data_IF_379241924036
#
_entry.id   IF_379241924036
#
_cell.length_a   1.000
_cell.length_b   1.000
_cell.length_c   1.000
_cell.angle_alpha   90.00
_cell.angle_beta   90.00
_cell.angle_gamma   90.00
#
_symmetry.space_group_name_H-M   'P 1'
#
loop_
_entity.id
_entity.type
_entity.pdbx_description
1 polymer ?
#
# COMPACT_ATOMS: atom_id res chain seq x y z
N UNK A 1 -11.18 -29.03 -3.50
CA UNK A 1 -10.86 -27.60 -4.55
C UNK A 1 -11.42 -26.13 -3.55
N UNK A 2 -12.53 -26.23 -2.87
CA UNK A 2 -12.55 -25.35 -2.03
C UNK A 2 -11.77 -25.17 -0.65
N UNK A 3 -10.74 -25.60 -0.17
CA UNK A 3 -10.14 -25.90 0.92
C UNK A 3 -8.77 -25.01 0.19
N UNK A 4 -8.66 -24.89 -0.99
CA UNK A 4 -7.32 -24.37 -1.50
C UNK A 4 -7.61 -22.86 -1.47
N UNK A 5 -8.71 -22.56 -2.67
CA UNK A 5 -9.59 -21.32 -2.28
C UNK A 5 -9.58 -20.46 -1.22
N UNK A 6 -10.11 -21.20 -0.01
CA UNK A 6 -10.00 -20.30 1.44
C UNK A 6 -8.92 -20.36 1.88
N UNK A 7 -7.99 -21.05 1.73
CA UNK A 7 -6.66 -20.52 1.75
C UNK A 7 -5.79 -19.35 1.57
N UNK A 8 -6.36 -19.38 -0.05
CA UNK A 8 -5.75 -18.54 -0.92
C UNK A 8 -6.35 -16.77 -0.13
N UNK A 9 -7.72 -17.31 -0.35
CA UNK A 9 -8.56 -15.90 0.10
C UNK A 9 -7.89 -15.19 1.31
N UNK A 10 -7.78 -16.44 2.38
CA UNK A 10 -7.37 -15.90 3.56
C UNK A 10 -5.61 -15.70 3.76
N UNK A 11 -4.87 -16.19 3.05
CA UNK A 11 -3.46 -15.68 2.74
C UNK A 11 -3.78 -13.83 2.35
N UNK A 12 -4.61 -13.56 1.05
CA UNK A 12 -4.62 -12.21 0.83
C UNK A 12 -5.40 -11.07 1.41
N UNK A 13 -6.25 -11.72 2.39
CA UNK A 13 -6.66 -10.81 3.77
C UNK A 13 -5.40 -10.74 4.64
N UNK A 14 -4.79 -12.24 5.09
CA UNK A 14 -3.37 -11.49 6.07
C UNK A 14 -2.14 -10.50 5.48
N UNK A 15 -2.08 -10.26 4.01
CA UNK A 15 -1.22 -10.37 3.23
C UNK A 15 -1.33 -8.67 3.06
N UNK A 16 -2.94 -8.35 2.88
CA UNK A 16 -3.59 -6.75 2.51
C UNK A 16 -3.14 -6.20 4.41
N UNK A 17 -3.35 -6.61 4.97
CA UNK A 17 -3.40 -6.46 6.56
C UNK A 17 -2.16 -5.86 7.19
N UNK A 18 -0.95 -7.04 6.70
CA UNK A 18 0.44 -6.69 7.03
C UNK A 18 1.04 -5.27 6.10
N UNK A 19 0.89 -5.35 4.84
CA UNK A 19 1.40 -4.67 3.93
C UNK A 19 0.54 -3.49 4.54
N UNK A 20 -0.59 -2.91 4.90
CA UNK A 20 -1.10 -1.77 5.10
C UNK A 20 0.09 -1.29 6.56
N UNK A 21 0.00 -2.04 7.32
CA UNK A 21 0.35 -2.06 8.48
C UNK A 21 2.17 -1.79 9.08
N UNK A 22 2.37 -2.23 7.48
CA UNK A 22 3.84 -2.30 7.29
C UNK A 22 4.68 -0.58 6.40
N UNK A 23 3.06 -0.55 5.59
CA UNK A 23 3.51 1.03 4.75
C UNK A 23 3.50 2.33 6.04
N UNK A 24 2.51 1.84 6.96
CA UNK A 24 1.73 2.89 8.06
C UNK A 24 3.19 2.99 8.72
N UNK A 25 3.50 1.99 9.36
CA UNK A 25 4.90 2.01 10.40
C UNK A 25 5.83 2.92 9.22
N UNK A 26 6.49 2.67 8.51
CA UNK A 26 7.77 2.94 7.41
C UNK A 26 7.30 4.38 7.47
N UNK A 27 5.98 5.07 6.57
CA UNK A 27 5.73 6.20 6.32
C UNK A 27 5.67 7.01 7.57
N UNK A 28 5.63 6.67 9.20
CA UNK A 28 5.43 7.56 10.13
C UNK A 28 7.01 7.41 10.71
N UNK A 29 7.51 6.48 10.40
CA UNK A 29 9.22 6.69 11.05
C UNK A 29 9.71 7.10 10.51
N UNK A 30 10.06 7.74 9.49
CA UNK A 30 10.31 8.93 8.22
C UNK A 30 10.30 9.68 8.47
N UNK A 31 9.24 9.82 8.89
CA UNK A 31 8.75 11.37 9.17
C UNK A 31 9.08 11.55 10.71
N UNK A 32 8.20 10.42 11.65
CA UNK A 32 9.12 10.91 12.77
C UNK A 32 10.82 11.09 13.25
N UNK A 33 11.37 10.72 12.10
CA UNK A 33 12.81 10.72 12.00
C UNK A 33 13.31 12.69 11.89
N UNK A 34 12.84 12.97 10.76
CA UNK A 34 12.74 14.31 10.21
C UNK A 34 11.60 15.64 11.36
N UNK A 35 10.79 15.73 11.62
CA UNK A 35 9.88 16.17 12.60
C UNK A 35 10.09 15.90 14.12
N UNK A 36 10.69 14.61 14.47
CA UNK A 36 10.56 14.54 15.72
C UNK A 36 9.19 13.92 16.58
N UNK A 37 9.03 12.74 17.59
CA UNK A 37 8.31 12.43 18.23
C UNK A 37 7.33 13.11 18.73
N UNK A 38 7.46 14.72 19.11
CA UNK A 38 6.18 15.22 19.76
C UNK A 38 5.18 15.74 18.67
N UNK A 39 5.41 15.93 17.30
CA UNK A 39 4.82 15.36 15.94
C UNK A 39 3.71 14.65 15.55
N UNK A 40 4.26 13.32 16.55
CA UNK A 40 3.59 11.57 15.94
C UNK A 40 2.19 11.73 15.93
N UNK A 41 1.37 12.49 16.73
CA UNK A 41 -0.18 12.16 16.84
C UNK A 41 -0.62 12.83 14.95
N UNK A 42 0.29 13.56 14.78
CA UNK A 42 -0.31 14.38 13.54
C UNK A 42 0.16 13.39 12.72
N UNK A 43 1.36 13.24 12.44
CA UNK A 43 1.83 12.04 11.59
C UNK A 43 1.61 11.15 11.41
N UNK A 44 0.95 10.31 12.41
CA UNK A 44 0.28 9.12 12.35
C UNK A 44 -1.23 9.01 11.79
N UNK A 45 -1.90 10.57 11.70
CA UNK A 45 -3.37 11.06 11.60
C UNK A 45 -2.85 10.98 10.05
N UNK A 46 -2.19 11.99 9.29
CA UNK A 46 -1.67 12.21 8.01
C UNK A 46 -1.40 11.45 7.25
N UNK A 47 -0.34 10.30 7.24
CA UNK A 47 -0.16 8.68 7.13
C UNK A 47 -1.50 7.66 7.00
N UNK A 48 -2.24 7.80 8.08
CA UNK A 48 -3.49 6.68 7.99
C UNK A 48 -4.27 7.91 6.45
N UNK A 49 -4.82 8.91 6.74
CA UNK A 49 -5.51 9.68 5.58
C UNK A 49 -4.80 9.34 4.28
N UNK A 50 -3.51 9.53 4.24
CA UNK A 50 -2.83 9.25 2.57
C UNK A 50 -2.73 7.68 1.80
N UNK A 51 -2.89 6.29 3.37
CA UNK A 51 -2.84 5.59 3.05
C UNK A 51 -4.19 5.05 2.43
N UNK A 52 -5.32 5.63 3.37
CA UNK A 52 -6.86 5.19 2.99
C UNK A 52 -6.89 5.91 1.51
N UNK A 53 -6.62 7.64 1.07
CA UNK A 53 -7.05 7.81 -0.05
C UNK A 53 -6.27 6.80 -1.20
N UNK A 54 -4.66 6.82 -1.12
CA UNK A 54 -4.09 6.18 -2.00
C UNK A 54 -4.73 4.90 -2.25
N UNK A 55 -5.20 4.08 -1.49
CA UNK A 55 -5.85 2.49 -1.31
C UNK A 55 -6.99 2.66 -1.88
N UNK A 56 -7.94 3.78 -1.71
CA UNK A 56 -9.37 3.98 -2.29
C UNK A 56 -10.37 3.56 -1.18
N UNK A 57 -9.95 3.20 -0.28
CA UNK A 57 -10.41 2.84 1.15
C UNK A 57 -11.26 4.54 1.85
N UNK A 58 -12.33 4.09 2.55
CA UNK A 58 -13.32 5.43 2.74
C UNK A 58 -12.03 6.23 3.90
N UNK A 59 -12.56 7.27 3.40
CA UNK A 59 -11.77 8.26 4.01
C UNK A 59 -12.88 9.65 4.31
N UNK A 60 -12.29 10.14 5.66
CA UNK A 60 -13.46 10.95 5.72
C UNK A 60 -12.74 12.69 6.24
N UNK A 61 -11.24 12.84 6.27
CA UNK A 61 -9.93 13.78 6.49
C UNK A 61 -10.02 13.96 5.13
N UNK A 62 -9.60 15.51 5.06
CA UNK A 62 -8.90 16.27 4.06
C UNK A 62 -7.90 15.76 3.36
N UNK A 63 -7.23 15.56 2.70
CA UNK A 63 -5.96 14.71 1.98
C UNK A 63 -5.15 16.17 2.56
N UNK A 64 -4.11 15.52 3.24
CA UNK A 64 -3.65 16.23 4.37
C UNK A 64 -1.84 16.83 3.17
N UNK A 65 -2.04 16.28 1.95
CA UNK A 65 -0.84 16.89 1.03
C UNK A 65 -1.10 17.74 0.34
N UNK A 66 -2.60 18.29 0.53
CA UNK A 66 -3.29 19.72 0.12
C UNK A 66 -2.76 21.29 0.92
N UNK A 67 -2.26 20.84 2.23
CA UNK A 67 -2.03 22.44 3.21
C UNK A 67 -0.48 22.60 2.54
N UNK A 68 0.06 22.61 2.00
CA UNK A 68 1.27 23.24 1.22
C UNK A 68 2.11 23.58 2.23
N UNK A 69 2.40 23.25 3.48
CA UNK A 69 3.59 23.04 4.21
C UNK A 69 4.49 22.23 3.67
N UNK A 70 6.03 22.57 4.67
CA UNK A 70 7.01 21.42 4.06
C UNK A 70 6.85 19.62 4.47
N UNK A 71 6.29 19.76 5.32
CA UNK A 71 5.50 18.55 5.98
C UNK A 71 4.44 17.75 4.82
N UNK A 72 3.85 18.44 4.20
CA UNK A 72 2.38 17.79 3.20
C UNK A 72 3.45 17.18 2.32
N UNK A 73 4.59 18.42 1.81
CA UNK A 73 5.17 17.76 0.76
C UNK A 73 6.38 16.94 0.70
N UNK A 74 7.03 16.63 2.10
CA UNK A 74 7.71 15.42 2.37
C UNK A 74 6.84 13.88 2.68
N UNK A 75 5.25 14.35 2.75
CA UNK A 75 4.60 13.24 2.75
C UNK A 75 3.74 13.05 1.31
N UNK A 76 3.52 14.18 0.31
CA UNK A 76 3.59 13.64 -0.88
C UNK A 76 4.68 13.11 -1.82
N UNK A 77 6.23 13.53 -1.14
CA UNK A 77 7.17 13.05 -1.64
C UNK A 77 7.42 11.15 -1.38
N UNK A 78 7.13 11.41 -0.38
CA UNK A 78 7.18 10.11 -0.13
C UNK A 78 6.10 9.27 -0.18
N UNK A 79 5.09 9.64 -0.50
CA UNK A 79 4.05 9.00 -1.25
C UNK A 79 4.33 8.15 -2.87
N UNK A 80 5.00 9.47 -3.15
CA UNK A 80 6.00 9.01 -4.84
C UNK A 80 6.57 8.01 -4.84
N UNK A 81 7.04 7.50 -3.43
CA UNK A 81 8.26 6.59 -3.95
C UNK A 81 7.81 4.93 -4.71
N UNK A 82 8.62 4.77 -5.70
CA UNK A 82 8.47 3.39 -6.15
C UNK A 82 7.53 2.14 -5.53
N UNK A 83 8.46 1.96 -4.51
CA UNK A 83 8.16 0.81 -3.81
C UNK A 83 6.73 1.26 -2.84
N UNK A 84 6.51 2.22 -2.45
CA UNK A 84 5.26 2.72 -1.51
C UNK A 84 4.01 2.59 -2.91
N UNK A 85 4.50 3.37 -4.03
CA UNK A 85 3.12 3.04 -4.90
C UNK A 85 2.65 1.64 -5.06
N UNK A 86 4.19 0.93 -5.64
CA UNK A 86 3.88 -0.77 -5.75
C UNK A 86 2.97 -1.14 -4.87
N UNK A 87 3.00 -0.74 -3.51
CA UNK A 87 2.35 -1.30 -2.33
C UNK A 87 0.95 -1.13 -2.14
N UNK A 88 0.87 0.27 -2.83
CA UNK A 88 -1.02 0.96 -3.01
C UNK A 88 -1.57 -0.22 -3.81
N UNK A 89 -0.67 -0.21 -4.92
CA UNK A 89 -1.45 -1.29 -5.97
C UNK A 89 -1.62 -2.13 -5.51
N UNK A 90 -0.47 -2.75 -4.72
CA UNK A 90 -0.91 -4.31 -4.54
C UNK A 90 -2.47 -4.71 -3.29
N UNK A 91 -2.67 -3.37 -2.06
CA UNK A 91 -3.16 -3.55 -1.95
C UNK A 91 -4.55 -3.18 -2.23
N UNK A 92 -5.23 -2.52 -3.60
CA UNK A 92 -5.78 -2.38 -4.17
C UNK A 92 -6.18 -3.57 -4.97
N UNK A 93 -5.41 -4.06 -5.52
CA UNK A 93 -5.40 -5.23 -6.23
C UNK A 93 -5.90 -6.53 -5.37
N UNK A 94 -5.97 -6.57 -4.13
CA UNK A 94 -5.72 -8.09 -3.21
C UNK A 94 -7.44 -7.22 -2.88
N UNK A 95 -7.85 -5.96 -2.60
CA UNK A 95 -9.20 -5.67 -1.98
C UNK A 95 -10.50 -6.10 -3.13
N UNK A 96 -10.11 -6.01 -4.53
CA UNK A 96 -10.50 -6.45 -5.85
C UNK A 96 -10.67 -7.91 -5.76
N UNK A 97 -9.47 -8.13 -5.17
CA UNK A 97 -9.21 -10.13 -5.27
C UNK A 97 -10.29 -10.40 -4.34
N UNK A 98 -10.25 -10.27 -2.82
CA UNK A 98 -11.17 -10.27 -1.79
C UNK A 98 -12.59 -10.00 -2.20
N UNK A 99 -12.73 -9.48 -3.42
CA UNK A 99 -14.30 -9.03 -3.49
C UNK A 99 -14.64 -8.29 -2.75
N UNK A 100 -14.14 -7.12 -2.09
CA UNK A 100 -14.38 -5.86 -1.51
C UNK A 100 -15.32 -5.24 -2.03
N UNK A 101 -15.52 -5.29 -3.90
CA UNK A 101 -15.39 -4.92 -4.81
C UNK A 101 -16.95 -5.10 -5.50
N UNK A 102 -17.90 -5.19 -4.82
CA UNK A 102 -19.22 -5.45 -5.43
C UNK A 102 -19.19 -5.37 -7.21
N UNK A 103 -19.11 -4.13 -7.57
CA UNK A 103 -19.71 -3.14 -8.79
C UNK A 103 -18.41 -3.36 -9.43
N UNK A 104 -18.65 -4.12 -10.84
CA UNK A 104 -17.62 -4.44 -11.60
C UNK A 104 -16.78 -3.78 -12.29
N UNK A 105 -17.74 -2.83 -12.71
CA UNK A 105 -17.21 -1.32 -13.59
C UNK A 105 -16.26 -0.62 -12.29
N UNK A 106 -16.30 -0.54 -11.16
CA UNK A 106 -15.48 0.02 -10.55
C UNK A 106 -14.61 -0.75 -9.55
N UNK A 107 -14.94 -1.98 -10.13
CA UNK A 107 -13.55 -3.34 -9.82
C UNK A 107 -12.82 -2.90 -10.96
N UNK A 108 -13.02 -2.96 -12.45
CA UNK A 108 -11.83 -2.36 -13.65
C UNK A 108 -11.47 -1.24 -13.23
N UNK A 109 -11.98 -0.20 -13.01
CA UNK A 109 -11.66 1.30 -12.64
C UNK A 109 -10.09 1.42 -11.43
N UNK A 110 -10.72 0.26 -10.64
CA UNK A 110 -9.67 0.50 -9.64
C UNK A 110 -8.35 -0.45 -9.67
N UNK A 111 -8.24 -1.53 -10.90
CA UNK A 111 -7.20 -1.95 -11.23
C UNK A 111 -6.77 -1.42 -12.33
N UNK A 112 -7.44 -0.10 -13.22
CA UNK A 112 -6.73 0.55 -14.18
C UNK A 112 -5.45 1.67 -13.14
N UNK A 113 -6.17 2.14 -12.08
CA UNK A 113 -5.94 3.08 -10.93
C UNK A 113 -4.39 2.06 -10.32
N UNK A 114 -4.27 1.09 -9.86
CA UNK A 114 -3.35 0.13 -9.72
C UNK A 114 -2.47 -0.16 -10.32
N UNK A 115 -2.71 -0.36 -11.87
CA UNK A 115 -1.82 -0.26 -13.18
C UNK A 115 -0.75 0.97 -13.16
N UNK A 116 -1.09 2.22 -12.71
CA UNK A 116 -0.94 3.30 -12.98
C UNK A 116 0.10 3.39 -12.04
N UNK A 117 -0.12 3.31 -10.51
CA UNK A 117 0.81 3.28 -9.74
C UNK A 117 1.96 1.88 -9.72
N UNK A 118 1.34 1.18 -10.03
CA UNK A 118 2.76 -0.10 -10.08
C UNK A 118 4.14 -0.12 -11.39
N UNK A 119 2.97 0.84 -12.31
CA UNK A 119 4.08 1.15 -13.54
C UNK A 119 4.59 -0.36 -14.29
N UNK A 120 6.03 -0.40 -14.60
CA UNK A 120 6.46 -1.19 -15.04
C UNK A 120 5.94 -3.04 -14.05
N UNK A 121 6.32 -2.92 -12.88
CA UNK A 121 5.95 -3.69 -11.81
C UNK A 121 4.16 -4.46 -12.26
N UNK A 122 3.55 -3.46 -12.88
CA UNK A 122 2.74 -4.34 -12.81
C UNK A 122 1.73 -5.67 -13.35
N UNK A 123 2.53 -6.11 -14.08
CA UNK A 123 2.12 -7.40 -14.56
C UNK A 123 2.94 -8.52 -13.39
N UNK A 124 3.90 -8.22 -13.18
CA UNK A 124 4.59 -9.13 -12.09
C UNK A 124 3.80 -9.29 -10.62
N UNK A 125 3.39 -7.88 -10.33
CA UNK A 125 2.28 -8.23 -9.24
C UNK A 125 0.92 -8.53 -9.78
N UNK A 126 0.48 -8.45 -10.98
CA UNK A 126 -1.18 -9.00 -11.00
C UNK A 126 -0.79 -10.82 -11.35
N UNK A 127 0.62 -11.36 -11.52
CA UNK A 127 0.73 -13.10 -11.90
C UNK A 127 1.01 -13.10 -9.84
N UNK A 128 1.38 -12.71 -9.12
CA UNK A 128 0.90 -13.03 -7.67
C UNK A 128 -0.69 -13.23 -7.28
N UNK A 129 -1.09 -12.31 -7.82
CA UNK A 129 -2.43 -12.35 -6.89
C UNK A 129 -3.71 -12.85 -8.04
N UNK A 130 -3.25 -13.63 -9.29
CA UNK A 130 -4.23 -13.85 -10.23
C UNK A 130 -4.03 -15.90 -9.69
N UNK A 131 -5.61 -16.19 -9.29
CA UNK A 131 -5.61 -17.31 -8.82
C UNK A 131 -5.23 -18.43 -9.74
N UNK A 132 -5.19 -18.57 -11.08
CA UNK A 132 -4.63 -19.30 -11.94
C UNK A 132 -3.03 -19.42 -11.83
N UNK A 133 -2.32 -18.57 -11.67
CA UNK A 133 -1.42 -18.49 -11.60
C UNK A 133 -0.17 -18.66 -10.29
N UNK A 134 -0.74 -18.59 -9.35
CA UNK A 134 -0.86 -18.45 -7.75
C UNK A 134 -1.04 -18.96 -6.88
N UNK A 135 -0.43 -19.38 -5.53
CA UNK A 135 -1.13 -20.11 -4.46
C UNK A 135 -0.91 -19.71 -3.33
N UNK A 136 -0.99 -19.73 -2.14
CA UNK A 136 -0.65 -19.32 -0.50
C UNK A 136 0.72 -19.39 -0.69
N UNK A 137 1.46 -19.99 -1.08
CA UNK A 137 2.84 -20.29 -0.40
C UNK A 137 3.92 -19.33 -1.45
N UNK A 138 3.51 -19.16 -2.62
CA UNK A 138 3.79 -18.19 -3.17
C UNK A 138 3.83 -16.06 -3.15
N UNK A 139 2.24 -16.02 -2.60
CA UNK A 139 1.67 -14.75 -2.27
C UNK A 139 2.65 -14.80 -1.02
N UNK A 140 2.86 -15.77 0.75
CA UNK A 140 3.43 -15.40 1.22
C UNK A 140 4.83 -14.84 0.97
N UNK A 141 5.31 -15.84 0.32
CA UNK A 141 7.07 -15.60 0.03
C UNK A 141 6.71 -14.12 -0.43
N UNK A 142 6.31 -13.86 -1.65
CA UNK A 142 6.56 -12.39 -2.56
C UNK A 142 6.43 -11.39 -1.62
N UNK A 143 5.43 -11.07 -0.79
CA UNK A 143 5.03 -10.65 -0.05
C UNK A 143 5.94 -10.34 1.17
N UNK A 144 7.16 -11.07 1.82
CA UNK A 144 7.98 -10.89 2.45
C UNK A 144 9.18 -10.04 1.59
N UNK A 145 9.25 -10.31 0.51
CA UNK A 145 9.62 -9.44 -0.57
C UNK A 145 9.70 -8.10 0.00
N UNK A 146 8.72 -7.57 -0.83
CA UNK A 146 7.79 -6.51 -0.60
C UNK A 146 7.66 -5.64 0.77
N UNK A 147 7.81 -6.31 1.89
CA UNK A 147 7.91 -5.96 3.08
C UNK A 147 9.23 -5.49 3.41
N UNK A 148 10.23 -6.60 2.75
CA UNK A 148 11.54 -6.15 2.96
C UNK A 148 12.09 -4.82 2.36
N UNK A 149 11.40 -4.64 0.89
CA UNK A 149 11.90 -3.49 0.21
C UNK A 149 11.28 -2.39 1.16
N UNK A 150 9.74 -2.54 1.71
CA UNK A 150 9.41 -1.28 2.65
C UNK A 150 10.36 -0.80 3.48
N UNK A 151 10.75 -1.55 3.93
CA UNK A 151 11.82 -1.60 5.42
C UNK A 151 13.21 -1.15 5.03
N UNK A 152 13.44 -1.25 3.80
CA UNK A 152 14.54 -0.64 3.37
C UNK A 152 14.26 0.91 2.91
N UNK A 153 13.33 1.32 2.66
CA UNK A 153 12.72 2.45 2.58
C UNK A 153 12.75 3.51 3.96
N UNK A 154 12.65 2.89 5.16
CA UNK A 154 12.94 3.35 6.83
C UNK A 154 14.20 3.69 7.10
N UNK A 155 14.86 3.27 6.03
CA UNK A 155 16.33 3.29 6.27
C UNK A 155 16.73 4.90 5.19
N UNK A 156 15.87 5.32 4.31
CA UNK A 156 16.43 6.37 3.25
C UNK A 156 15.88 7.50 4.59
N UNK A 157 16.99 8.71 4.48
CA UNK A 157 16.75 10.12 4.92
C UNK A 157 15.60 10.70 3.67
N UNK A 158 14.82 11.33 4.36
CA UNK A 158 13.86 12.28 3.00
C UNK A 158 15.02 13.10 2.98
N UNK A 159 15.74 14.34 3.24
CA UNK A 159 16.47 15.13 2.38
C UNK A 159 17.50 14.35 1.31
N UNK A 160 17.23 12.80 1.20
CA UNK A 160 18.05 12.77 -0.09
C UNK A 160 17.36 12.20 -1.30
N UNK A 161 16.02 12.58 -0.96
CA UNK A 161 14.59 12.61 -2.05
C UNK A 161 14.39 13.37 -2.79
#
# INVERSE_FOLDING_TARGET
>A
MFSKIKNLMNAYQQCREELIVSLYRVMCSVLDDTYGHDSSVNIKRSVGAVINIETLREESSPDPRLGGSQFDKDLESLSKLTAIQEAFAIIIMLDVSLGEIKDLDESYRRLDIARNLAGDSFNHIKSLIDPQFTNEKIVKKELGIISSKLIEISNYNILDI
#
